data_IF_634709224570
#
_entry.id   IF_634709224570
#
_cell.length_a   1.000
_cell.length_b   1.000
_cell.length_c   1.000
_cell.angle_alpha   90.00
_cell.angle_beta   90.00
_cell.angle_gamma   90.00
#
_symmetry.space_group_name_H-M   'P 1'
#
loop_
_entity.id
_entity.type
_entity.pdbx_description
1 polymer ?
#
# COMPACT_ATOMS: atom_id res chain seq x y z
N UNK A 1 40.25 -8.25 -5.59
CA UNK A 1 39.74 -7.74 -4.19
C UNK A 1 38.10 -7.45 -3.98
N UNK A 2 37.21 -7.72 -6.00
CA UNK A 2 35.76 -7.60 -5.37
C UNK A 2 35.23 -9.09 -5.11
N UNK A 3 35.91 -10.20 -5.46
CA UNK A 3 35.85 -11.77 -5.36
C UNK A 3 35.74 -11.43 -3.62
N UNK A 4 36.20 -11.07 -2.68
CA UNK A 4 36.64 -11.29 -1.43
C UNK A 4 35.51 -10.78 -0.19
N UNK A 5 34.53 -10.50 -0.52
CA UNK A 5 33.06 -9.72 -0.14
C UNK A 5 32.03 -10.51 -0.10
N UNK A 6 31.86 -11.48 -0.94
CA UNK A 6 30.86 -12.23 -0.85
C UNK A 6 30.94 -13.90 -1.03
N UNK A 7 30.92 -14.63 -0.40
CA UNK A 7 31.00 -16.17 -0.67
C UNK A 7 30.51 -16.44 -1.56
N UNK A 8 31.18 -18.04 -1.81
CA UNK A 8 30.22 -18.59 -3.10
C UNK A 8 28.52 -18.92 -2.87
N UNK A 9 27.97 -19.36 -1.61
CA UNK A 9 26.91 -19.21 -0.89
C UNK A 9 26.10 -17.76 -1.30
N UNK A 10 26.80 -17.19 -0.95
CA UNK A 10 26.30 -15.71 -1.03
C UNK A 10 25.69 -15.17 -2.68
N UNK A 11 26.59 -15.38 -3.39
CA UNK A 11 26.65 -15.35 -4.67
C UNK A 11 25.24 -15.96 -5.28
N UNK A 12 25.38 -17.13 -5.15
CA UNK A 12 23.87 -18.34 -5.28
C UNK A 12 22.46 -17.64 -4.57
N UNK A 13 23.03 -16.92 -3.15
CA UNK A 13 21.90 -16.44 -2.77
C UNK A 13 21.57 -15.10 -3.51
N UNK A 14 22.10 -13.97 -3.72
CA UNK A 14 22.12 -12.74 -4.34
C UNK A 14 21.53 -13.28 -6.25
N UNK A 15 22.34 -14.23 -6.57
CA UNK A 15 21.63 -14.58 -8.03
C UNK A 15 20.07 -15.15 -8.08
N UNK A 16 20.32 -16.12 -6.87
CA UNK A 16 18.36 -16.06 -6.72
C UNK A 16 17.44 -15.39 -6.48
N UNK A 17 17.99 -14.07 -5.57
CA UNK A 17 17.12 -13.22 -5.36
C UNK A 17 16.95 -11.62 -6.66
N UNK A 18 18.00 -12.30 -7.36
CA UNK A 18 18.06 -11.35 -8.67
C UNK A 18 18.54 -10.09 -8.55
N UNK A 19 19.77 -10.07 -7.76
CA UNK A 19 20.45 -8.70 -7.67
C UNK A 19 21.74 -9.18 -8.10
N UNK A 20 22.38 -8.32 -8.90
CA UNK A 20 23.34 -8.14 -9.68
C UNK A 20 25.08 -8.36 -8.82
N UNK A 21 26.05 -9.07 -9.08
CA UNK A 21 27.22 -8.35 -7.62
C UNK A 21 27.95 -7.15 -7.99
N UNK A 22 27.33 -6.42 -8.89
CA UNK A 22 27.80 -5.32 -9.42
C UNK A 22 27.17 -4.38 -7.57
N UNK A 23 25.33 -4.61 -8.23
CA UNK A 23 24.37 -3.85 -7.60
C UNK A 23 24.82 -4.40 -5.94
N UNK A 24 25.27 -5.46 -5.55
CA UNK A 24 25.44 -5.97 -4.41
C UNK A 24 26.35 -4.95 -4.36
N UNK A 25 27.28 -5.23 -4.49
CA UNK A 25 28.93 -4.14 -4.30
C UNK A 25 28.33 -2.99 -4.02
N UNK A 26 27.91 -2.13 -4.81
CA UNK A 26 27.18 -1.14 -4.47
C UNK A 26 26.51 -0.72 -3.29
N UNK A 27 25.59 -1.44 -2.89
CA UNK A 27 24.52 -1.27 -2.09
C UNK A 27 25.75 -1.40 -0.77
N UNK A 28 26.52 -2.22 -0.70
CA UNK A 28 27.92 -1.86 0.56
C UNK A 28 28.17 -0.68 0.58
N UNK A 29 28.88 -0.46 -0.40
CA UNK A 29 29.52 1.15 -0.22
C UNK A 29 28.38 1.85 -0.13
N UNK A 30 27.29 1.85 -0.52
CA UNK A 30 26.17 3.08 -0.44
C UNK A 30 26.18 3.18 1.09
N UNK A 31 25.68 2.19 1.80
CA UNK A 31 25.62 2.35 3.43
C UNK A 31 26.92 2.59 4.59
N UNK A 32 27.95 2.18 3.12
CA UNK A 32 29.00 2.52 4.62
C UNK A 32 29.61 3.99 4.36
N UNK A 33 29.37 4.54 3.14
CA UNK A 33 29.97 5.68 2.87
C UNK A 33 28.36 6.67 3.34
N UNK A 34 27.41 6.06 3.39
CA UNK A 34 25.97 7.41 3.89
C UNK A 34 25.73 7.75 2.70
N UNK A 35 24.17 7.49 2.80
CA UNK A 35 23.13 8.65 1.87
C UNK A 35 23.28 10.02 2.13
N UNK A 36 23.92 11.05 1.06
CA UNK A 36 23.93 12.48 1.23
C UNK A 36 22.33 12.91 1.96
N UNK A 37 22.58 13.75 2.90
CA UNK A 37 21.47 14.73 3.56
C UNK A 37 20.60 15.01 2.29
N UNK A 38 19.23 15.19 2.26
CA UNK A 38 18.43 15.84 1.17
C UNK A 38 18.65 17.43 1.45
N UNK A 39 18.99 18.15 0.31
CA UNK A 39 19.12 18.99 1.07
C UNK A 39 17.71 19.98 0.67
N UNK A 40 17.28 20.57 2.72
CA UNK A 40 15.93 21.08 2.74
C UNK A 40 16.01 22.30 2.21
N UNK A 41 15.15 22.55 0.95
CA UNK A 41 15.05 24.15 0.34
C UNK A 41 14.35 25.08 0.93
N UNK A 42 13.12 24.73 1.69
CA UNK A 42 12.11 25.19 2.40
C UNK A 42 10.73 23.86 2.98
N UNK A 43 9.83 24.78 4.16
CA UNK A 43 8.20 24.16 4.12
C UNK A 43 8.07 24.69 2.30
N UNK A 44 6.58 23.95 2.14
CA UNK A 44 6.00 23.91 1.16
C UNK A 44 4.95 24.92 1.41
N UNK A 45 4.44 25.69 1.10
CA UNK A 45 3.30 27.12 1.28
C UNK A 45 2.98 26.98 0.00
N UNK A 46 1.64 27.81 -0.02
CA UNK A 46 0.96 28.12 -1.03
C UNK A 46 1.26 28.63 -2.38
N UNK A 47 2.58 29.83 -1.99
CA UNK A 47 3.20 30.07 -2.92
C UNK A 47 4.70 29.14 -3.19
N UNK A 48 4.70 28.14 -2.58
CA UNK A 48 5.76 27.23 -2.75
C UNK A 48 5.72 25.70 -2.96
N UNK A 49 5.15 25.17 -3.83
CA UNK A 49 5.21 23.19 -3.89
C UNK A 49 3.64 23.09 -3.25
N UNK A 50 2.34 24.18 -3.10
CA UNK A 50 1.24 23.12 -2.74
C UNK A 50 0.69 24.21 -3.69
N UNK A 51 -0.62 23.52 -4.61
CA UNK A 51 -0.95 23.74 -5.77
C UNK A 51 -2.45 23.86 -4.77
N UNK A 52 -2.88 25.04 -4.53
CA UNK A 52 -4.58 25.64 -4.15
C UNK A 52 -5.15 25.83 -5.31
N UNK A 53 -6.70 24.99 -5.93
CA UNK A 53 -7.26 25.27 -6.83
C UNK A 53 -8.46 26.00 -6.15
N UNK A 54 -9.23 27.02 -6.95
CA UNK A 54 -10.23 27.95 -6.48
C UNK A 54 -11.21 26.82 -6.63
N UNK A 55 -12.22 26.71 -5.88
CA UNK A 55 -13.49 25.87 -5.49
C UNK A 55 -14.27 25.29 -6.91
N UNK A 56 -13.76 26.77 -7.89
CA UNK A 56 -14.90 26.73 -9.03
C UNK A 56 -13.83 25.56 -9.80
N UNK A 57 -13.15 25.78 -9.90
CA UNK A 57 -12.12 24.91 -10.82
C UNK A 57 -12.70 22.90 -9.99
N UNK A 58 -13.26 22.84 -8.85
CA UNK A 58 -13.26 21.29 -8.73
C UNK A 58 -14.52 20.75 -9.38
N UNK A 59 -15.08 21.51 -10.25
CA UNK A 59 -16.04 21.01 -10.92
C UNK A 59 -15.77 20.76 -12.37
N UNK A 60 -14.61 21.33 -12.85
CA UNK A 60 -13.62 21.24 -13.84
C UNK A 60 -13.42 20.22 -13.77
N UNK A 61 -12.27 20.04 -13.09
CA UNK A 61 -11.32 18.73 -12.75
C UNK A 61 -12.18 17.41 -12.52
N UNK A 62 -12.82 17.20 -11.32
CA UNK A 62 -13.85 15.93 -11.53
C UNK A 62 -14.91 15.65 -13.05
N UNK A 63 -15.19 16.83 -13.77
CA UNK A 63 -15.94 16.42 -14.96
C UNK A 63 -14.66 16.08 -16.03
N UNK A 64 -13.43 16.61 -15.99
CA UNK A 64 -12.40 15.92 -16.67
C UNK A 64 -12.11 14.48 -16.09
N UNK A 65 -12.41 13.97 -15.19
CA UNK A 65 -12.19 12.66 -14.79
C UNK A 65 -12.98 11.60 -15.49
N UNK A 66 -14.04 11.85 -15.54
CA UNK A 66 -15.37 11.23 -15.89
C UNK A 66 -15.47 11.45 -17.28
N UNK A 67 -14.98 12.34 -17.80
CA UNK A 67 -14.70 12.35 -19.72
C UNK A 67 -13.50 11.73 -19.51
N UNK A 68 -12.55 11.35 -19.21
CA UNK A 68 -11.13 10.66 -19.46
C UNK A 68 -11.78 9.32 -19.14
N UNK A 69 -12.81 8.92 -18.19
CA UNK A 69 -13.39 7.27 -17.98
C UNK A 69 -13.80 6.75 -19.30
N UNK A 70 -15.06 8.09 -19.77
CA UNK A 70 -15.72 7.78 -20.85
C UNK A 70 -14.48 7.10 -21.99
N UNK A 71 -13.48 7.64 -22.28
CA UNK A 71 -12.70 7.01 -23.45
C UNK A 71 -12.57 5.71 -23.72
N UNK A 72 -12.61 4.79 -24.35
CA UNK A 72 -12.37 3.86 -25.34
C UNK A 72 -10.99 3.03 -25.12
N UNK A 73 -9.76 4.36 -25.04
CA UNK A 73 -8.82 3.77 -24.92
C UNK A 73 -8.42 4.04 -22.67
N UNK A 74 -8.63 4.86 -22.24
CA UNK A 74 -8.91 5.15 -21.04
C UNK A 74 -8.50 3.51 -20.10
N UNK A 75 -6.81 3.48 -19.64
CA UNK A 75 -5.96 2.38 -19.15
C UNK A 75 -6.11 2.99 -17.58
N UNK A 76 -6.82 2.65 -16.24
CA UNK A 76 -6.64 3.42 -15.15
C UNK A 76 -6.83 1.87 -14.08
N UNK A 77 -5.54 1.87 -13.62
CA UNK A 77 -5.32 1.26 -12.18
C UNK A 77 -5.84 1.71 -11.14
N UNK A 78 -6.14 0.64 -10.13
CA UNK A 78 -5.84 1.00 -8.64
C UNK A 78 -4.67 0.14 -7.94
N UNK A 79 -3.49 0.62 -7.68
CA UNK A 79 -2.79 -0.06 -7.12
C UNK A 79 -2.85 -0.48 -6.17
N UNK A 80 -2.44 -1.02 -5.08
CA UNK A 80 -2.48 -1.37 -3.28
C UNK A 80 -1.57 -2.04 -2.87
N UNK A 81 -1.28 -1.47 -2.27
CA UNK A 81 0.57 -2.35 -1.62
C UNK A 81 -0.29 -2.86 -0.45
N UNK A 82 -0.36 -4.41 -0.44
CA UNK A 82 -1.25 -5.70 0.23
C UNK A 82 -0.05 -6.46 1.33
N UNK A 83 1.28 -6.24 1.04
CA UNK A 83 2.37 -7.43 1.42
C UNK A 83 2.46 -7.11 2.53
N UNK A 84 2.56 -6.10 3.51
CA UNK A 84 2.79 -5.64 4.84
C UNK A 84 1.73 -6.51 5.86
N UNK A 85 2.80 -7.38 7.25
CA UNK A 85 2.39 -8.28 7.86
C UNK A 85 1.54 -7.27 8.48
N UNK A 86 0.55 -7.55 9.41
CA UNK A 86 0.01 -6.52 10.96
C UNK A 86 0.45 -6.42 12.05
N UNK A 87 1.91 -7.52 12.04
CA UNK A 87 2.37 -7.30 13.39
C UNK A 87 3.00 -6.20 14.20
N UNK A 88 2.94 -4.94 13.20
CA UNK A 88 2.94 -3.65 14.20
C UNK A 88 1.84 -2.93 14.85
N UNK A 89 0.69 -3.44 13.99
CA UNK A 89 -0.48 -3.46 14.63
C UNK A 89 -1.11 -3.68 16.25
N UNK A 90 -0.12 -4.77 16.04
CA UNK A 90 -0.68 -5.61 17.30
C UNK A 90 0.68 -5.54 18.12
N UNK A 91 1.68 -5.11 18.16
CA UNK A 91 2.70 -4.98 19.11
C UNK A 91 2.74 -4.63 20.05
N UNK A 92 1.64 -4.11 20.98
CA UNK A 92 0.85 -3.70 21.63
C UNK A 92 0.80 -5.19 23.15
N UNK A 93 -0.59 -5.92 22.19
CA UNK A 93 -1.01 -7.19 22.37
C UNK A 93 0.00 -8.25 22.40
N UNK A 94 0.75 -8.34 21.44
CA UNK A 94 2.16 -9.45 21.69
C UNK A 94 3.00 -9.27 22.95
N UNK A 95 3.44 -7.74 23.16
CA UNK A 95 4.42 -7.75 24.72
C UNK A 95 3.17 -8.03 26.01
N UNK A 96 1.69 -7.48 25.54
CA UNK A 96 1.09 -8.56 26.54
C UNK A 96 1.18 -9.44 26.71
N UNK A 97 1.12 -10.49 25.85
CA UNK A 97 1.10 -12.01 25.86
C UNK A 97 2.39 -12.31 26.80
N UNK A 98 3.74 -11.84 26.41
CA UNK A 98 4.89 -12.32 26.79
C UNK A 98 5.31 -11.69 28.19
N UNK A 99 4.57 -10.93 28.73
CA UNK A 99 4.48 -10.04 29.88
C UNK A 99 4.43 -11.00 31.44
N UNK A 100 4.71 -10.73 32.00
CA UNK A 100 4.59 -11.60 33.56
C UNK A 100 2.95 -11.73 34.06
N UNK A 101 2.28 -10.54 33.81
CA UNK A 101 0.73 -10.20 34.41
C UNK A 101 -0.31 -10.85 33.40
N UNK A 102 -1.16 -11.68 33.89
CA UNK A 102 -2.56 -11.65 33.12
C UNK A 102 -3.48 -10.78 32.86
N UNK A 103 -3.17 -9.69 33.34
CA UNK A 103 -4.38 -8.57 33.43
C UNK A 103 -3.86 -7.35 32.69
N UNK A 104 -4.87 -6.52 31.98
CA UNK A 104 -4.21 -5.05 31.28
C UNK A 104 -3.82 -4.14 32.37
N UNK A 105 -2.85 -3.91 32.30
CA UNK A 105 -1.86 -2.85 33.59
C UNK A 105 -1.59 -1.33 33.01
N UNK A 106 -1.27 -1.33 31.46
CA UNK A 106 -1.36 -0.46 30.58
C UNK A 106 -2.92 0.21 29.99
N UNK A 107 -2.84 1.52 30.04
CA UNK A 107 -3.74 2.57 29.37
C UNK A 107 -4.23 1.85 27.80
N UNK A 108 -3.19 1.41 26.86
CA UNK A 108 -3.78 0.99 26.07
C UNK A 108 -4.28 -0.32 26.03
N UNK A 109 -3.50 -1.18 27.00
CA UNK A 109 -3.96 -2.50 26.84
C UNK A 109 -5.77 -2.82 27.37
N UNK A 110 -6.34 -1.92 28.78
CA UNK A 110 -7.09 -1.97 28.85
C UNK A 110 -8.34 -1.35 28.07
N UNK A 111 -8.27 -0.14 27.53
CA UNK A 111 -8.64 0.36 26.20
C UNK A 111 -8.78 -0.66 25.36
N UNK A 112 -7.98 -1.42 25.07
CA UNK A 112 -8.70 -2.49 23.95
C UNK A 112 -9.35 -3.40 24.42
N UNK A 113 -9.80 -4.03 25.88
CA UNK A 113 -10.39 -4.94 26.09
C UNK A 113 -11.82 -4.66 26.27
N UNK A 114 -11.91 -3.30 27.07
CA UNK A 114 -13.25 -2.00 26.84
C UNK A 114 -13.70 -2.36 25.83
N UNK A 115 -12.74 -1.74 24.52
CA UNK A 115 -13.34 -1.33 23.39
C UNK A 115 -13.67 -2.60 22.57
N UNK A 116 -13.34 -4.24 23.11
CA UNK A 116 -12.89 -5.03 21.95
C UNK A 116 -14.37 -5.59 21.45
N UNK A 117 -15.58 -5.20 21.80
CA UNK A 117 -16.85 -5.36 21.36
C UNK A 117 -17.23 -4.12 20.16
N UNK A 118 -16.58 -3.31 19.61
CA UNK A 118 -16.26 -2.59 18.63
C UNK A 118 -16.08 -3.04 17.50
N UNK A 119 -14.48 -3.83 17.59
CA UNK A 119 -13.89 -4.37 16.35
C UNK A 119 -14.67 -5.13 15.78
N UNK A 120 -14.11 -4.95 14.07
CA UNK A 120 -15.47 -5.65 13.30
C UNK A 120 -15.17 -7.40 13.47
N UNK A 121 -13.77 -7.73 14.09
CA UNK A 121 -13.45 -8.72 14.17
C UNK A 121 -14.02 -9.74 15.19
N UNK A 122 -15.00 -9.22 16.31
CA UNK A 122 -15.08 -9.24 17.28
C UNK A 122 -16.17 -10.76 17.50
N UNK A 123 -17.44 -11.06 16.78
CA UNK A 123 -17.91 -11.58 16.69
C UNK A 123 -17.23 -13.36 16.04
N UNK A 124 -16.16 -13.11 14.97
CA UNK A 124 -15.24 -14.23 14.64
C UNK A 124 -14.38 -14.55 15.79
N UNK A 125 -13.33 -13.34 16.92
CA UNK A 125 -13.51 -13.90 17.64
C UNK A 125 -13.68 -14.33 18.86
N UNK A 126 -15.11 -14.06 19.03
CA UNK A 126 -15.64 -14.92 20.03
C UNK A 126 -16.10 -16.17 19.96
N UNK A 127 -16.48 -16.40 18.57
CA UNK A 127 -16.92 -17.69 18.40
C UNK A 127 -15.35 -18.95 18.12
N UNK A 128 -14.30 -18.08 17.41
CA UNK A 128 -12.94 -18.65 17.85
C UNK A 128 -12.60 -19.16 19.44
N UNK A 129 -12.81 -18.04 20.08
CA UNK A 129 -12.55 -18.36 21.77
C UNK A 129 -14.00 -19.44 22.25
N UNK A 130 -15.32 -19.26 21.73
CA UNK A 130 -15.73 -20.60 21.93
C UNK A 130 -15.28 -21.79 21.63
N UNK A 131 -14.87 -21.95 20.21
CA UNK A 131 -14.11 -23.50 20.00
C UNK A 131 -12.78 -23.70 20.63
N UNK A 132 -12.03 -23.09 21.25
CA UNK A 132 -10.87 -23.18 21.33
C UNK A 132 -11.07 -23.47 23.16
N UNK A 133 -11.51 -22.29 23.93
CA UNK A 133 -12.05 -22.22 25.40
C UNK A 133 -13.28 -23.10 25.89
N UNK A 134 -14.17 -23.23 25.14
CA UNK A 134 -15.60 -23.23 25.24
C UNK A 134 -16.18 -22.39 26.38
N UNK A 135 -16.01 -21.20 25.91
CA UNK A 135 -15.66 -19.81 26.80
C UNK A 135 -16.41 -18.78 25.70
N UNK A 136 -16.94 -17.64 26.20
CA UNK A 136 -17.50 -16.69 25.19
C UNK A 136 -16.12 -15.72 25.84
N UNK A 137 -16.06 -14.75 24.97
CA UNK A 137 -14.96 -14.03 25.41
C UNK A 137 -15.54 -12.43 26.54
N UNK A 138 -16.77 -12.67 27.25
CA UNK A 138 -17.06 -12.22 28.06
C UNK A 138 -17.02 -12.51 29.54
N UNK A 139 -17.14 -14.56 28.94
CA UNK A 139 -16.62 -14.97 30.46
C UNK A 139 -15.16 -15.42 30.72
N UNK A 140 -14.50 -15.08 29.54
CA UNK A 140 -12.99 -15.66 29.79
C UNK A 140 -12.47 -14.25 30.43
N UNK A 141 -12.77 -13.17 30.01
CA UNK A 141 -12.33 -11.49 30.58
C UNK A 141 -12.94 -11.35 32.26
N UNK A 142 -14.27 -12.36 32.39
CA UNK A 142 -14.67 -12.11 33.94
C UNK A 142 -14.01 -13.31 34.97
N UNK A 143 -13.41 -14.23 34.21
CA UNK A 143 -12.58 -15.05 34.98
C UNK A 143 -11.06 -15.01 35.09
N UNK A 144 -10.37 -13.87 34.22
CA UNK A 144 -8.90 -13.08 34.35
C UNK A 144 -7.86 -13.61 32.97
N UNK A 145 -8.78 -14.43 31.91
CA UNK A 145 -8.25 -15.19 31.36
C UNK A 145 -8.21 -14.34 29.81
N UNK A 146 -7.37 -13.17 30.34
CA UNK A 146 -7.12 -11.92 29.03
C UNK A 146 -6.56 -12.57 28.06
N UNK A 147 -5.56 -13.53 28.32
CA UNK A 147 -4.38 -13.74 27.39
C UNK A 147 -4.67 -14.54 26.50
N UNK A 148 -5.91 -15.86 26.76
CA UNK A 148 -6.53 -16.50 26.37
C UNK A 148 -7.17 -15.83 24.88
N UNK A 149 -7.96 -14.62 25.14
CA UNK A 149 -8.62 -13.59 23.89
C UNK A 149 -7.29 -13.69 22.78
N UNK A 150 -6.24 -13.10 23.79
CA UNK A 150 -5.48 -12.36 22.82
C UNK A 150 -4.45 -13.44 21.79
N UNK A 151 -4.22 -14.79 22.83
CA UNK A 151 -3.89 -15.65 22.12
C UNK A 151 -4.67 -16.39 20.59
N UNK A 152 -6.15 -16.78 20.89
CA UNK A 152 -6.82 -16.44 20.05
C UNK A 152 -7.17 -15.79 19.39
N UNK A 153 -6.80 -14.04 19.05
CA UNK A 153 -6.35 -13.09 18.08
C UNK A 153 -5.61 -13.01 17.18
N UNK A 154 -4.38 -13.54 18.11
CA UNK A 154 -3.30 -13.63 17.10
C UNK A 154 -2.06 -14.48 16.68
N UNK A 155 -2.52 -15.67 17.27
CA UNK A 155 -1.29 -16.49 16.91
C UNK A 155 -2.17 -17.82 15.85
N UNK A 156 -1.66 -18.66 15.14
CA UNK A 156 -2.33 -19.40 14.33
C UNK A 156 -3.57 -20.40 14.94
N UNK A 157 -3.42 -20.75 16.24
CA UNK A 157 -4.99 -21.59 16.87
C UNK A 157 -6.15 -20.65 16.80
N UNK A 158 -6.11 -20.02 16.25
CA UNK A 158 -7.27 -19.32 16.47
C UNK A 158 -7.57 -18.17 15.43
N UNK A 159 -7.74 -16.61 15.19
CA UNK A 159 -7.71 -16.14 14.00
C UNK A 159 -6.04 -15.59 13.24
N UNK A 160 -5.45 -16.07 13.56
CA UNK A 160 -4.05 -15.47 13.28
C UNK A 160 -3.67 -14.15 12.89
N UNK A 161 -4.07 -13.35 13.38
CA UNK A 161 -4.21 -11.67 13.38
C UNK A 161 -2.78 -11.53 13.10
N UNK A 162 -1.62 -12.22 14.07
CA UNK A 162 -0.53 -11.55 14.24
C UNK A 162 0.32 -11.67 13.18
N UNK A 163 0.05 -12.24 12.06
CA UNK A 163 1.08 -12.79 11.11
C UNK A 163 0.49 -12.50 9.68
N UNK A 164 -0.91 -12.33 9.49
CA UNK A 164 -1.57 -12.31 8.29
C UNK A 164 -1.21 -11.22 7.38
N UNK A 165 -1.63 -10.49 6.73
CA UNK A 165 -1.55 -9.03 5.85
C UNK A 165 -2.46 -8.70 6.24
N UNK A 166 -2.37 -6.91 6.87
CA UNK A 166 -3.58 -6.23 6.65
C UNK A 166 -4.81 -6.35 5.79
N UNK A 167 -5.04 -6.94 4.61
CA UNK A 167 -5.89 -6.89 3.60
C UNK A 167 -6.56 -7.54 3.80
N UNK A 168 -6.07 -9.02 4.73
CA UNK A 168 -7.22 -9.89 4.87
C UNK A 168 -7.86 -9.83 6.18
N UNK A 169 -7.65 -8.66 7.44
CA UNK A 169 -7.93 -8.73 8.58
C UNK A 169 -9.58 -7.69 8.30
N UNK A 170 -10.11 -8.30 9.13
CA UNK A 170 -11.86 -7.27 9.04
C UNK A 170 -11.46 -5.84 9.85
N UNK A 171 -11.61 -4.98 9.06
CA UNK A 171 -11.25 -3.57 9.65
C UNK A 171 -12.81 -2.79 9.53
N UNK A 172 -13.72 -3.04 8.96
CA UNK A 172 -14.69 -2.54 9.51
C UNK A 172 -16.51 -3.21 9.96
N UNK A 173 -17.18 -2.85 10.43
CA UNK A 173 -18.53 -3.32 10.48
C UNK A 173 -19.82 -2.77 9.99
N UNK A 174 -20.89 -3.01 9.47
CA UNK A 174 -21.71 -2.26 8.90
C UNK A 174 -22.99 -3.35 9.64
N UNK A 175 -24.14 -2.81 9.40
CA UNK A 175 -24.96 -3.76 10.09
C UNK A 175 -25.63 -4.80 9.65
N UNK A 176 -24.91 -5.24 8.77
CA UNK A 176 -25.38 -6.23 8.00
C UNK A 176 -24.28 -7.24 7.82
N UNK A 177 -22.85 -6.73 7.87
CA UNK A 177 -22.00 -7.33 6.91
C UNK A 177 -20.23 -6.61 7.70
N UNK A 178 -19.65 -7.41 7.96
CA UNK A 178 -17.90 -7.33 8.08
C UNK A 178 -17.42 -6.92 6.92
N UNK A 179 -16.16 -6.29 6.81
CA UNK A 179 -15.61 -6.24 5.24
C UNK A 179 -14.01 -5.92 6.18
N UNK A 180 -13.04 -6.75 5.38
CA UNK A 180 -11.75 -6.75 5.17
C UNK A 180 -11.40 -5.44 4.44
N UNK A 181 -9.90 -5.24 4.89
CA UNK A 181 -9.03 -4.18 4.30
C UNK A 181 -8.99 -4.13 2.70
N UNK A 182 -9.14 -5.51 2.21
CA UNK A 182 -9.14 -5.51 0.51
C UNK A 182 -10.49 -5.44 0.09
N UNK A 183 -11.81 -5.64 0.48
CA UNK A 183 -12.59 -5.59 0.45
C UNK A 183 -13.52 -4.39 0.50
N UNK A 184 -12.85 -3.35 1.30
CA UNK A 184 -13.28 -1.45 0.77
C UNK A 184 -12.22 -1.12 -0.26
N UNK A 185 -11.26 -1.84 -0.60
CA UNK A 185 -10.65 -1.05 -2.01
C UNK A 185 -11.75 -1.96 -3.07
N UNK A 186 -12.29 -2.76 -3.08
CA UNK A 186 -13.34 -2.97 -4.26
C UNK A 186 -14.39 -2.03 -4.46
N UNK A 187 -15.28 -1.78 -3.45
CA UNK A 187 -15.55 -0.68 -3.05
C UNK A 187 -15.08 0.93 -3.64
N UNK A 188 -13.99 1.43 -3.46
CA UNK A 188 -13.58 2.19 -3.74
C UNK A 188 -13.31 2.18 -5.09
N UNK A 189 -12.82 1.31 -5.59
CA UNK A 189 -12.41 1.10 -7.13
C UNK A 189 -13.49 1.65 -8.25
N UNK A 190 -14.90 0.71 -7.46
CA UNK A 190 -15.74 1.10 -8.42
C UNK A 190 -16.06 2.36 -8.35
N UNK A 191 -15.91 3.26 -6.86
CA UNK A 191 -16.86 4.45 -6.95
C UNK A 191 -16.07 5.77 -8.16
N UNK A 192 -14.69 5.29 -8.23
CA UNK A 192 -13.88 6.77 -9.34
C UNK A 192 -13.19 5.94 -10.16
N UNK A 193 -12.60 4.67 -10.42
CA UNK A 193 -11.85 3.93 -11.25
C UNK A 193 -12.49 2.93 -12.57
N UNK A 194 -14.06 3.16 -12.83
CA UNK A 194 -14.96 2.41 -13.69
C UNK A 194 -14.32 2.90 -15.04
N UNK A 195 -13.97 2.19 -16.08
CA UNK A 195 -13.93 2.87 -17.32
C UNK A 195 -15.76 2.58 -17.76
N UNK A 196 -15.20 3.13 -19.28
CA UNK A 196 -16.12 3.08 -20.63
C UNK A 196 -17.25 1.83 -20.61
N UNK A 197 -16.33 0.61 -20.42
CA UNK A 197 -16.58 -0.50 -20.46
C UNK A 197 -17.11 -1.21 -19.35
N UNK A 198 -17.74 -0.72 -18.34
CA UNK A 198 -17.80 -1.25 -16.71
C UNK A 198 -17.02 -1.64 -16.33
N UNK A 199 -15.44 -1.52 -16.21
CA UNK A 199 -14.43 -2.34 -16.09
C UNK A 199 -14.25 -1.74 -14.99
N UNK A 200 -13.05 -2.71 -13.70
CA UNK A 200 -12.34 -1.63 -12.96
C UNK A 200 -11.09 -2.65 -12.26
N UNK A 201 -10.09 -2.47 -12.74
CA UNK A 201 -8.84 -2.58 -12.37
C UNK A 201 -7.97 -2.51 -11.23
N UNK A 202 -8.17 -3.60 -10.48
CA UNK A 202 -7.34 -3.62 -9.22
C UNK A 202 -6.38 -4.64 -9.02
N UNK A 203 -5.26 -4.14 -8.88
CA UNK A 203 -3.86 -4.85 -8.54
C UNK A 203 -3.62 -4.87 -7.02
N UNK A 204 -2.95 -5.63 -6.72
CA UNK A 204 -2.56 -6.01 -5.44
C UNK A 204 -0.89 -6.79 -5.49
N UNK A 205 -0.04 -5.99 -4.50
CA UNK A 205 1.12 -6.50 -4.30
C UNK A 205 1.33 -6.75 -2.94
N UNK A 206 1.43 -8.61 -3.01
CA UNK A 206 1.41 -9.27 -1.74
C UNK A 206 2.42 -10.08 -1.96
N UNK A 207 2.83 -10.37 -0.65
CA UNK A 207 3.79 -11.85 -0.37
C UNK A 207 3.65 -12.69 -0.72
N UNK A 208 4.73 -13.78 -1.04
CA UNK A 208 4.20 -15.38 -1.80
C UNK A 208 3.89 -16.04 -0.74
N UNK A 209 4.01 -15.71 0.53
CA UNK A 209 3.34 -16.69 1.31
C UNK A 209 1.71 -16.67 1.88
N UNK A 210 1.07 -15.87 1.57
CA UNK A 210 -0.52 -15.21 1.52
C UNK A 210 -1.53 -15.21 0.26
N UNK A 211 -0.77 -15.62 -1.11
CA UNK A 211 -1.34 -15.65 -1.96
C UNK A 211 -1.98 -16.10 -2.60
N UNK A 212 -2.55 -17.58 -2.10
CA UNK A 212 -3.48 -18.45 -1.93
C UNK A 212 -4.46 -17.61 -1.05
N UNK A 213 -4.42 -16.93 0.12
CA UNK A 213 -5.49 -16.76 0.94
C UNK A 213 -5.92 -14.98 0.51
N UNK A 214 -5.20 -14.49 -0.42
CA UNK A 214 -5.99 -12.94 -1.12
C UNK A 214 -6.64 -14.01 -2.60
N UNK A 215 -6.45 -14.99 -3.68
CA UNK A 215 -7.01 -15.42 -4.16
C UNK A 215 -8.29 -16.03 -3.85
N UNK A 216 -8.47 -16.23 -2.51
CA UNK A 216 -9.31 -17.54 -2.17
C UNK A 216 -10.48 -16.21 -2.03
N UNK A 217 -9.75 -15.08 -0.89
CA UNK A 217 -10.84 -14.01 -0.50
C UNK A 217 -11.55 -13.48 -2.03
N UNK A 218 -10.79 -13.27 -2.60
CA UNK A 218 -11.03 -12.52 -3.78
C UNK A 218 -12.02 -13.27 -4.71
N UNK A 219 -12.45 -14.75 -4.70
CA UNK A 219 -13.21 -15.37 -5.87
C UNK A 219 -14.40 -15.59 -4.52
N UNK A 220 -14.42 -15.25 -3.18
CA UNK A 220 -15.31 -15.41 -2.69
C UNK A 220 -16.32 -13.92 -2.45
N UNK A 221 -15.66 -13.12 -3.03
CA UNK A 221 -16.26 -11.30 -2.39
C UNK A 221 -16.59 -11.00 -4.06
N UNK A 222 -15.80 -11.23 -5.00
CA UNK A 222 -15.84 -10.58 -6.46
C UNK A 222 -17.22 -10.24 -7.07
N UNK A 223 -18.04 -11.91 -7.10
CA UNK A 223 -18.99 -11.11 -7.60
C UNK A 223 -20.39 -10.82 -7.06
N UNK A 224 -20.14 -10.76 -5.60
CA UNK A 224 -21.08 -9.94 -4.52
C UNK A 224 -20.92 -8.56 -5.05
N UNK A 225 -19.30 -7.87 -5.29
CA UNK A 225 -19.28 -6.61 -5.36
C UNK A 225 -19.60 -6.21 -7.01
N UNK A 226 -19.37 -6.90 -7.97
CA UNK A 226 -19.72 -7.10 -9.72
C UNK A 226 -21.24 -6.58 -9.38
N UNK A 227 -21.96 -7.70 -9.20
CA UNK A 227 -23.29 -7.33 -8.87
C UNK A 227 -24.26 -6.19 -8.50
N UNK A 228 -23.19 -5.57 -6.98
CA UNK A 228 -23.74 -4.40 -6.01
C UNK A 228 -23.43 -3.44 -6.74
N UNK A 229 -22.12 -3.67 -7.52
CA UNK A 229 -21.70 -1.94 -8.27
C UNK A 229 -22.09 -1.90 -9.78
N UNK A 230 -22.80 -3.15 -10.39
CA UNK A 230 -22.80 -2.95 -11.66
C UNK A 230 -21.69 -3.00 -12.44
N UNK A 231 -20.41 -3.80 -12.16
CA UNK A 231 -19.36 -3.51 -12.73
C UNK A 231 -18.35 -4.56 -12.73
N UNK A 232 -17.56 -4.78 -13.47
CA UNK A 232 -16.57 -6.12 -13.65
C UNK A 232 -15.36 -5.87 -12.77
N UNK A 233 -14.84 -6.84 -12.45
CA UNK A 233 -13.42 -6.52 -11.79
C UNK A 233 -12.23 -7.33 -12.16
N UNK A 234 -11.58 -6.67 -12.69
CA UNK A 234 -10.02 -7.26 -13.37
C UNK A 234 -8.92 -7.17 -11.87
N UNK A 235 -8.94 -8.67 -11.21
CA UNK A 235 -7.90 -8.71 -10.46
C UNK A 235 -6.44 -9.22 -10.68
N UNK A 236 -5.49 -8.28 -10.78
CA UNK A 236 -4.57 -8.92 -10.66
C UNK A 236 -3.36 -8.59 -9.45
N UNK A 237 -2.59 -9.52 -9.40
CA UNK A 237 -1.50 -9.37 -8.22
C UNK A 237 0.41 -9.84 -8.38
N UNK A 238 1.10 -8.82 -7.97
CA UNK A 238 1.84 -8.83 -8.35
C UNK A 238 2.71 -8.96 -7.14
N UNK A 239 3.85 -9.70 -6.93
CA UNK A 239 4.88 -10.10 -5.70
C UNK A 239 5.98 -9.17 -5.66
N UNK A 240 6.20 -8.45 -4.14
CA UNK A 240 7.25 -7.77 -4.45
C UNK A 240 8.76 -8.22 -4.47
N UNK A 241 9.28 -7.58 -5.47
CA UNK A 241 10.74 -8.54 -5.99
C UNK A 241 11.89 -8.53 -4.99
N UNK A 242 11.87 -9.90 -4.68
CA UNK A 242 13.45 -10.03 -3.58
C UNK A 242 14.35 -9.41 -3.71
N UNK A 243 14.98 -9.17 -5.34
CA UNK A 243 15.72 -8.09 -6.31
C UNK A 243 15.99 -6.97 -5.37
N UNK A 244 14.56 -6.62 -4.96
CA UNK A 244 14.59 -5.12 -4.30
C UNK A 244 15.40 -4.86 -2.47
N UNK A 245 15.32 -6.15 -2.18
CA UNK A 245 16.02 -6.11 -0.89
C UNK A 245 17.30 -5.54 -0.65
N UNK A 246 17.71 -4.64 0.15
CA UNK A 246 18.95 -4.33 0.29
C UNK A 246 19.76 -4.99 1.42
N UNK A 247 20.94 -4.86 1.50
CA UNK A 247 21.93 -5.75 2.36
C UNK A 247 21.62 -4.98 3.68
N UNK A 248 21.88 -5.99 4.90
CA UNK A 248 22.51 -5.50 6.17
C UNK A 248 23.81 -5.48 6.55
N UNK A 249 24.30 -4.16 7.29
CA UNK A 249 25.68 -4.33 7.33
C UNK A 249 25.24 -4.25 8.87
N UNK A 250 26.40 -4.75 9.59
CA UNK A 250 27.06 -4.68 10.90
C UNK A 250 27.68 -3.21 11.20
N UNK A 251 27.61 -2.57 12.91
CA UNK A 251 28.44 -1.30 12.54
C UNK A 251 29.67 -1.11 12.31
N UNK A 252 30.52 -2.05 12.24
CA UNK A 252 31.92 -1.73 11.96
C UNK A 252 31.55 -1.93 10.08
N UNK A 253 30.69 -2.19 9.53
CA UNK A 253 30.87 -2.05 7.75
C UNK A 253 30.83 -3.45 7.39
N UNK A 254 31.00 -4.59 8.13
CA UNK A 254 30.79 -5.67 7.52
C UNK A 254 29.56 -6.25 7.44
N UNK A 255 29.39 -7.28 5.81
CA UNK A 255 27.82 -8.03 5.64
C UNK A 255 27.56 -8.77 6.99
N UNK A 256 25.88 -8.34 7.46
CA UNK A 256 25.48 -9.05 8.47
C UNK A 256 24.87 -10.43 8.13
N UNK A 257 25.24 -11.27 8.76
CA UNK A 257 24.88 -13.02 8.44
C UNK A 257 24.30 -13.06 9.84
N UNK A 258 23.18 -14.10 9.87
CA UNK A 258 22.12 -14.91 10.39
C UNK A 258 23.06 -16.25 11.41
N UNK A 259 22.60 -16.63 12.22
CA UNK A 259 23.00 -17.69 12.91
C UNK A 259 23.67 -19.18 11.80
N UNK A 260 22.74 -19.23 10.92
CA UNK A 260 23.23 -19.98 9.59
C UNK A 260 24.26 -19.99 8.78
N UNK A 261 24.54 -18.50 8.31
CA UNK A 261 25.71 -18.06 7.95
C UNK A 261 25.01 -17.64 6.92
N UNK A 262 23.93 -17.27 6.54
CA UNK A 262 23.13 -16.52 5.40
C UNK A 262 22.90 -15.21 5.44
N UNK A 263 23.01 -14.19 4.38
CA UNK A 263 22.43 -12.60 4.23
C UNK A 263 21.47 -12.51 5.39
N UNK A 264 21.97 -10.99 6.02
CA UNK A 264 20.20 -10.49 5.73
C UNK A 264 19.94 -9.43 5.07
N UNK A 265 18.80 -9.67 4.53
CA UNK A 265 18.41 -9.02 3.93
C UNK A 265 17.12 -8.09 4.20
N UNK A 266 17.01 -6.88 3.95
CA UNK A 266 16.22 -5.89 4.54
C UNK A 266 15.18 -5.76 3.54
N UNK A 267 13.58 -5.73 3.25
CA UNK A 267 12.93 -5.52 2.56
C UNK A 267 13.30 -4.12 1.76
N UNK A 268 12.89 -3.83 0.42
CA UNK A 268 13.53 -2.75 0.01
C UNK A 268 12.58 -2.12 -0.10
N UNK A 269 12.22 -0.49 0.14
CA UNK A 269 11.65 0.11 0.12
C UNK A 269 10.64 0.86 -1.03
N UNK A 270 10.83 1.71 -1.34
CA UNK A 270 9.91 2.22 -2.48
C UNK A 270 10.78 2.01 -4.06
N UNK A 271 11.81 1.49 -4.22
CA UNK A 271 12.48 0.95 -5.07
C UNK A 271 11.31 -0.03 -5.93
N UNK A 272 10.79 -1.27 -5.05
CA UNK A 272 9.82 -2.33 -5.63
C UNK A 272 8.53 -1.39 -6.11
N UNK A 273 8.36 -0.35 -5.68
CA UNK A 273 7.56 0.38 -6.17
C UNK A 273 6.97 0.42 -7.71
N UNK A 274 8.65 1.18 -8.18
CA UNK A 274 8.80 1.53 -9.55
C UNK A 274 8.39 0.58 -10.50
N UNK A 275 9.04 -0.27 -10.16
CA UNK A 275 9.35 -1.89 -10.71
C UNK A 275 8.09 -2.65 -10.78
N UNK A 276 7.35 -2.57 -10.40
CA UNK A 276 5.48 -3.07 -10.63
C UNK A 276 4.71 -2.25 -11.24
N UNK A 277 5.00 -0.60 -10.68
CA UNK A 277 4.08 0.37 -11.94
C UNK A 277 4.51 -0.03 -13.25
N UNK A 278 5.98 0.01 -13.51
CA UNK A 278 6.18 0.35 -14.95
C UNK A 278 6.01 -1.31 -16.00
N UNK A 279 5.20 -2.20 -15.22
CA UNK A 279 4.33 -3.98 -15.39
C UNK A 279 2.99 -3.48 -15.56
N UNK A 280 2.73 -2.23 -15.10
CA UNK A 280 1.16 -2.13 -15.32
C UNK A 280 1.29 -1.24 -16.87
N UNK A 281 0.11 -1.79 -17.68
CA UNK A 281 -0.29 -1.58 -18.62
C UNK A 281 -1.59 -0.62 -18.55
N UNK A 282 -0.82 0.27 -17.85
CA UNK A 282 -1.85 1.75 -17.55
C UNK A 282 -1.36 3.06 -17.80
N UNK A 283 -2.13 4.01 -18.18
CA UNK A 283 -1.75 5.39 -18.08
C UNK A 283 -1.92 6.57 -16.89
N UNK A 284 -2.96 5.59 -16.02
CA UNK A 284 -3.02 6.33 -14.99
C UNK A 284 -3.43 5.65 -13.75
N UNK A 285 -2.65 5.16 -12.99
CA UNK A 285 -2.59 4.37 -11.45
C UNK A 285 -2.56 4.98 -10.56
N UNK A 286 -4.10 4.64 -9.59
CA UNK A 286 -3.94 5.28 -8.25
C UNK A 286 -3.25 4.08 -7.26
N UNK A 287 -1.73 4.67 -6.38
CA UNK A 287 -1.51 4.04 -5.10
C UNK A 287 -2.48 4.75 -4.10
N UNK A 288 -2.64 3.40 -3.39
CA UNK A 288 -3.27 3.85 -2.12
C UNK A 288 -2.76 2.45 -0.99
N UNK A 289 -2.38 2.83 0.25
CA UNK A 289 -1.95 1.72 0.67
C UNK A 289 -3.33 0.85 1.41
N UNK A 290 -3.25 -0.57 1.63
CA UNK A 290 -4.25 -1.00 2.10
C UNK A 290 -5.05 -0.62 3.24
N UNK A 291 -4.29 -0.43 4.18
CA UNK A 291 -5.42 0.29 5.49
C UNK A 291 -5.94 1.36 5.48
N UNK A 292 -5.44 2.21 4.45
CA UNK A 292 -5.74 4.01 4.09
C UNK A 292 -7.02 3.64 3.51
N UNK A 293 -8.36 3.11 4.52
CA UNK A 293 -9.81 2.97 4.36
C UNK A 293 -10.40 2.66 5.40
N UNK A 294 -11.83 3.74 4.85
CA UNK A 294 -12.64 4.72 5.52
C UNK A 294 -14.14 3.68 5.64
N UNK A 295 -15.04 3.69 6.62
CA UNK A 295 -16.81 3.71 6.70
C UNK A 295 -17.10 4.09 5.40
N UNK A 296 -17.75 3.32 5.10
CA UNK A 296 -18.91 4.16 3.78
C UNK A 296 -19.50 5.08 4.13
N UNK A 297 -19.79 5.43 5.52
CA UNK A 297 -20.46 7.13 5.67
C UNK A 297 -19.07 7.75 5.36
N UNK A 298 -17.99 7.70 5.49
CA UNK A 298 -17.09 9.12 5.25
C UNK A 298 -16.21 8.90 3.68
N UNK A 299 -17.12 7.79 3.48
CA UNK A 299 -16.26 7.59 1.79
C UNK A 299 -16.49 8.79 0.78
N UNK A 300 -17.23 9.45 0.98
CA UNK A 300 -17.58 10.59 0.13
C UNK A 300 -16.73 11.41 -0.68
N UNK A 301 -16.25 11.98 0.38
CA UNK A 301 -15.04 12.71 0.74
C UNK A 301 -13.73 12.62 -0.29
N UNK A 302 -13.47 10.89 0.20
CA UNK A 302 -12.24 10.11 -0.16
C UNK A 302 -12.75 9.95 -1.90
N UNK A 303 -13.90 9.73 -2.02
CA UNK A 303 -14.44 9.51 -3.56
C UNK A 303 -13.91 10.97 -4.49
N UNK A 304 -14.76 11.75 -3.85
CA UNK A 304 -14.39 13.52 -4.26
C UNK A 304 -13.00 13.45 -4.47
N UNK A 305 -11.96 13.53 -3.27
CA UNK A 305 -10.47 13.89 -3.51
C UNK A 305 -9.96 12.83 -4.90
N UNK A 306 -9.89 11.64 -4.92
CA UNK A 306 -9.45 10.71 -5.93
C UNK A 306 -10.12 11.11 -7.34
N UNK A 307 -11.32 11.75 -7.84
CA UNK A 307 -11.81 11.68 -8.65
C UNK A 307 -10.77 13.49 -9.50
N UNK A 308 -11.31 14.18 -8.28
CA UNK A 308 -10.63 15.50 -8.54
C UNK A 308 -8.77 15.67 -8.63
N UNK A 309 -8.05 14.83 -8.17
CA UNK A 309 -6.91 14.27 -8.52
C UNK A 309 -6.76 13.68 -9.31
N UNK A 310 -7.32 13.10 -9.92
CA UNK A 310 -7.17 12.40 -11.12
C UNK A 310 -7.82 13.01 -12.06
N UNK A 311 -8.40 14.28 -12.17
CA UNK A 311 -8.81 15.08 -13.18
C UNK A 311 -8.13 16.09 -13.53
N UNK A 312 -6.98 16.65 -12.06
CA UNK A 312 -5.59 17.69 -11.81
C UNK A 312 -4.47 16.36 -12.93
N UNK A 313 -4.36 15.39 -12.73
CA UNK A 313 -3.44 14.69 -13.27
C UNK A 313 -3.72 14.40 -14.97
N UNK A 314 -5.08 14.57 -15.36
CA UNK A 314 -5.33 14.22 -16.67
C UNK A 314 -5.46 15.60 -17.54
N UNK A 315 -5.63 16.58 -16.95
CA UNK A 315 -5.25 18.07 -17.13
C UNK A 315 -3.71 18.70 -17.22
N UNK A 316 -2.86 18.20 -16.56
CA UNK A 316 -1.46 17.91 -16.71
C UNK A 316 -0.70 17.41 -17.52
N UNK A 317 -1.27 15.88 -17.87
CA UNK A 317 -0.81 14.90 -18.43
C UNK A 317 -1.14 15.44 -19.99
N UNK A 318 -2.54 16.28 -20.51
CA UNK A 318 -2.67 16.40 -21.55
C UNK A 318 -2.32 17.69 -21.95
N UNK A 319 -1.48 18.87 -21.37
CA UNK A 319 -0.92 19.45 -21.70
C UNK A 319 0.30 19.60 -22.26
N UNK A 320 0.63 18.24 -21.42
CA UNK A 320 2.26 17.93 -21.56
C UNK A 320 1.85 17.32 -22.87
N UNK A 321 1.57 16.36 -23.24
CA UNK A 321 1.48 15.52 -24.81
C UNK A 321 0.91 16.56 -25.58
N UNK A 322 0.00 18.06 -25.31
CA UNK A 322 0.05 19.19 -26.09
C UNK A 322 1.38 19.60 -26.39
N UNK A 323 1.87 19.60 -25.59
CA UNK A 323 3.35 20.31 -26.03
C UNK A 323 4.69 19.44 -26.75
N UNK A 324 4.18 18.09 -26.20
CA UNK A 324 5.51 17.36 -26.97
C UNK A 324 4.98 17.36 -28.85
N UNK A 325 3.72 17.55 -28.83
CA UNK A 325 2.85 17.19 -30.94
C UNK A 325 3.44 18.27 -30.85
N UNK A 326 3.55 19.75 -30.13
CA UNK A 326 4.21 20.74 -30.87
C UNK A 326 5.24 21.35 -31.22
N UNK A 327 6.24 20.73 -30.26
CA UNK A 327 7.20 20.41 -30.78
C UNK A 327 8.11 19.44 -31.55
N UNK A 328 7.48 18.66 -31.66
CA UNK A 328 7.67 17.41 -32.56
C UNK A 328 7.25 17.90 -34.24
N UNK A 329 6.18 19.10 -34.90
CA UNK A 329 5.97 19.32 -35.88
C UNK A 329 6.87 20.46 -36.13
N UNK A 330 7.74 20.84 -35.32
CA UNK A 330 9.32 22.19 -35.45
C UNK A 330 8.48 23.28 -35.74
N UNK A 331 7.19 23.69 -35.15
CA UNK A 331 7.19 25.12 -35.88
C UNK A 331 6.59 25.63 -34.13
N UNK A 332 7.55 25.61 -33.30
CA UNK A 332 7.05 26.34 -32.31
C UNK A 332 8.28 27.87 -31.84
N UNK A 333 7.07 28.94 -31.69
CA UNK A 333 7.79 30.17 -31.76
C UNK A 333 8.40 30.07 -30.10
N UNK A 334 9.17 31.39 -30.36
CA UNK A 334 9.92 31.60 -28.94
C UNK A 334 8.77 32.05 -27.67
N UNK A 335 7.82 32.47 -27.84
CA UNK A 335 6.45 32.59 -27.10
C UNK A 335 6.10 31.08 -26.30
N UNK A 336 5.61 30.24 -27.15
CA UNK A 336 5.12 28.64 -26.92
C UNK A 336 6.35 27.92 -26.05
N UNK A 337 7.68 28.42 -26.71
CA UNK A 337 8.65 28.00 -25.42
C UNK A 337 8.58 27.96 -24.57
N UNK A 338 8.74 29.53 -24.12
CA UNK A 338 8.47 30.59 -22.95
C UNK A 338 7.48 30.14 -22.05
N UNK A 339 5.73 29.37 -22.81
CA UNK A 339 4.93 28.99 -21.83
C UNK A 339 5.61 27.34 -21.21
N UNK A 340 5.97 27.26 -22.36
CA UNK A 340 6.19 25.75 -22.00
C UNK A 340 7.31 25.62 -20.72
N UNK A 341 8.21 26.37 -21.05
CA UNK A 341 9.46 26.49 -19.49
C UNK A 341 8.74 26.98 -18.29
N UNK A 342 7.70 28.29 -18.77
CA UNK A 342 6.91 28.50 -17.24
C UNK A 342 5.85 27.43 -16.32
N UNK A 343 5.40 26.56 -17.53
CA UNK A 343 4.72 25.50 -17.36
C UNK A 343 5.76 24.13 -16.54
N UNK A 344 6.99 23.96 -16.91
CA UNK A 344 7.18 22.91 -16.82
C UNK A 344 8.14 23.33 -14.90
N UNK A 345 8.30 25.11 -15.02
CA UNK A 345 8.28 25.10 -13.56
C UNK A 345 7.46 25.23 -12.54
N UNK A 346 6.42 25.62 -12.77
CA UNK A 346 4.94 25.65 -12.54
C UNK A 346 4.22 24.38 -11.90
N UNK A 347 4.06 23.56 -13.04
CA UNK A 347 3.47 22.29 -12.22
C UNK A 347 4.62 21.34 -11.95
N UNK A 348 5.56 21.25 -12.24
CA UNK A 348 6.94 20.22 -12.14
C UNK A 348 8.13 20.69 -11.02
N UNK A 349 8.16 21.74 -10.88
CA UNK A 349 9.30 22.63 -10.56
C UNK A 349 10.46 22.52 -10.98
N UNK A 350 10.68 22.17 -12.13
CA UNK A 350 11.71 22.00 -12.96
C UNK A 350 12.23 23.06 -13.67
N UNK A 351 13.27 23.91 -13.36
CA UNK A 351 13.40 24.84 -14.35
C UNK A 351 14.41 24.51 -15.31
N UNK A 352 14.45 24.72 -16.68
CA UNK A 352 14.92 24.94 -17.72
C UNK A 352 16.23 25.48 -17.98
N UNK A 353 17.44 24.34 -18.40
CA UNK A 353 18.83 25.79 -18.20
C UNK A 353 18.66 26.64 -19.13
#
# INVERSE_FOLDING_TARGET
MEQELFTAQDLEELQRRGISLEEAIQQVEDIRQGFPYLEILASASLEDGIISNEPSQEERYMSLWERYLERKDASVYKMVPASGAASRMFKMLFSFLDADYSEPRTEAERRFFDELHHFAFYELLNEACLRNHWKSIPKLLAQGDYKAVVETLLLPKGLGYGSKPKGLLLFHRYDKVERTALEEHFVEGALYARDSRGQVHLHFTISPEHQRDFESLVARVKDCYEEHYSVRYLVSFSQQEPATDTLALTPEGGLFRREDGSLLFRPGGHGSLIRNLNALDADIVFIKNIDNVVLDLYKGPTVMYKKYLGGVLVAIRDQVFGYLRQLDKGKVSHSQLEEMSAFMRDAFGIRLP
#
